data_IF_613772368091
#
_entry.id   IF_613772368091
#
_cell.length_a   1.000
_cell.length_b   1.000
_cell.length_c   1.000
_cell.angle_alpha   90.00
_cell.angle_beta   90.00
_cell.angle_gamma   90.00
#
_symmetry.space_group_name_H-M   'P 1'
#
loop_
_entity.id
_entity.type
_entity.pdbx_description
1 polymer ?
#
# COMPACT_ATOMS: atom_id res chain seq x y z
N UNK A 1 -35.16 23.88 -14.82
CA UNK A 1 -34.48 22.63 -15.09
C UNK A 1 -34.06 21.85 -14.39
N UNK A 2 -33.91 20.78 -14.80
CA UNK A 2 -33.03 19.77 -13.83
C UNK A 2 -31.96 19.50 -14.68
N UNK A 3 -31.00 19.38 -14.42
CA UNK A 3 -29.55 19.11 -14.98
C UNK A 3 -28.91 18.07 -14.16
N UNK A 4 -28.19 16.97 -15.16
CA UNK A 4 -27.47 15.94 -14.91
C UNK A 4 -25.87 15.69 -15.48
N UNK A 5 -25.33 15.54 -14.13
CA UNK A 5 -24.16 15.02 -15.17
C UNK A 5 -23.58 13.74 -15.24
N UNK A 6 -22.85 13.48 -15.63
CA UNK A 6 -22.62 11.89 -15.87
C UNK A 6 -20.61 12.36 -15.66
N UNK A 7 -19.82 11.76 -15.09
CA UNK A 7 -18.57 11.36 -14.34
C UNK A 7 -18.19 9.88 -14.78
N UNK A 8 -17.08 9.63 -15.44
CA UNK A 8 -17.05 8.55 -15.68
C UNK A 8 -15.05 8.48 -15.62
N UNK A 9 -15.18 8.27 -14.80
CA UNK A 9 -13.49 7.54 -14.59
C UNK A 9 -12.67 6.04 -14.93
N UNK A 10 -12.03 5.77 -15.62
CA UNK A 10 -11.37 4.39 -15.63
C UNK A 10 -10.12 4.64 -16.02
N UNK A 11 -9.26 3.78 -14.73
CA UNK A 11 -8.04 3.74 -14.34
C UNK A 11 -7.43 2.05 -14.56
N UNK A 12 -6.84 1.59 -15.87
CA UNK A 12 -6.55 -0.13 -16.12
C UNK A 12 -4.85 0.31 -15.81
N UNK A 13 -4.02 -0.92 -14.75
CA UNK A 13 -2.84 -1.18 -14.79
C UNK A 13 -2.60 -2.69 -14.58
N UNK A 14 -2.35 -2.98 -15.77
CA UNK A 14 -1.28 -4.17 -15.56
C UNK A 14 0.18 -3.85 -15.46
N UNK A 15 1.10 -5.27 -14.82
CA UNK A 15 2.26 -5.05 -14.36
C UNK A 15 2.90 -6.12 -14.18
N UNK A 16 3.83 -6.49 -14.57
CA UNK A 16 4.93 -7.98 -14.39
C UNK A 16 5.89 -7.64 -13.90
N UNK A 17 6.52 -7.52 -12.78
CA UNK A 17 7.65 -7.29 -11.91
C UNK A 17 8.53 -8.57 -11.68
N UNK A 18 9.70 -8.60 -12.45
CA UNK A 18 10.63 -9.58 -12.02
C UNK A 18 11.86 -8.82 -10.93
N UNK A 19 11.86 -9.56 -9.78
CA UNK A 19 13.22 -9.19 -9.36
C UNK A 19 13.84 -10.15 -8.90
N UNK A 20 15.22 -10.08 -8.21
CA UNK A 20 16.11 -10.93 -8.11
C UNK A 20 16.97 -10.40 -6.93
N UNK A 21 16.78 -10.71 -5.47
CA UNK A 21 17.55 -10.16 -4.83
C UNK A 21 18.84 -11.10 -3.97
N UNK A 22 19.54 -10.74 -3.56
CA UNK A 22 20.43 -11.63 -2.61
C UNK A 22 20.95 -10.88 -1.17
N UNK A 23 21.35 -11.94 -0.56
CA UNK A 23 21.81 -11.94 1.11
C UNK A 23 23.02 -12.80 1.00
N UNK A 24 23.40 -12.69 2.61
CA UNK A 24 24.56 -13.22 2.88
C UNK A 24 24.29 -13.82 4.75
N UNK A 25 23.82 -14.81 4.57
CA UNK A 25 24.02 -14.93 6.39
C UNK A 25 25.07 -14.99 7.01
N UNK A 26 26.28 -15.17 6.66
CA UNK A 26 27.21 -14.94 7.28
C UNK A 26 27.49 -13.42 8.03
N UNK A 27 27.10 -12.61 6.78
CA UNK A 27 27.43 -10.74 7.04
C UNK A 27 26.21 -10.18 7.49
N UNK A 28 25.57 -10.80 7.21
CA UNK A 28 23.63 -10.12 7.80
C UNK A 28 23.76 -9.09 5.79
N UNK A 29 24.71 -9.08 5.07
CA UNK A 29 24.23 -7.74 3.98
C UNK A 29 23.17 -8.76 2.93
N UNK A 30 22.42 -7.39 2.39
CA UNK A 30 21.70 -7.64 1.61
C UNK A 30 21.54 -6.70 0.52
N UNK A 31 21.01 -7.25 -0.71
CA UNK A 31 20.57 -6.76 -1.79
C UNK A 31 18.89 -6.92 -2.24
N UNK A 32 18.19 -6.06 -1.66
CA UNK A 32 16.90 -5.76 -1.77
C UNK A 32 16.18 -4.75 -2.65
N UNK A 33 15.55 -5.00 -3.33
CA UNK A 33 14.38 -3.94 -3.90
C UNK A 33 12.66 -4.17 -3.77
N UNK A 34 12.02 -2.65 -3.62
CA UNK A 34 11.32 -2.49 -2.95
C UNK A 34 10.02 -2.84 -3.13
N UNK A 35 10.02 -3.27 -4.60
CA UNK A 35 8.64 -3.84 -5.37
C UNK A 35 8.34 -5.47 -5.84
N UNK A 36 8.98 -6.15 -4.85
CA UNK A 36 8.96 -7.74 -4.80
C UNK A 36 8.40 -8.54 -3.59
N UNK A 37 7.67 -7.78 -3.19
CA UNK A 37 6.86 -8.56 -2.22
C UNK A 37 7.22 -8.95 -1.06
N UNK A 38 8.41 -9.82 -1.08
CA UNK A 38 8.58 -10.91 -0.11
C UNK A 38 10.50 -9.28 0.44
N UNK A 39 10.77 -9.32 1.10
CA UNK A 39 11.97 -8.59 1.69
C UNK A 39 13.20 -10.24 2.03
N UNK A 40 14.28 -10.32 1.33
CA UNK A 40 14.89 -10.96 1.62
C UNK A 40 15.89 -11.50 2.45
N UNK A 41 15.62 -10.05 3.62
CA UNK A 41 16.04 -10.30 4.87
C UNK A 41 15.16 -11.12 5.98
N UNK A 42 14.00 -11.05 5.75
CA UNK A 42 12.98 -11.90 6.62
C UNK A 42 13.12 -13.34 6.07
N UNK A 43 13.15 -13.54 4.63
CA UNK A 43 12.89 -15.05 4.14
C UNK A 43 14.50 -15.44 4.37
N UNK A 44 15.63 -14.95 4.37
CA UNK A 44 16.74 -15.93 4.91
C UNK A 44 16.59 -15.93 6.49
N UNK A 45 16.28 -15.08 7.65
CA UNK A 45 15.70 -15.30 8.54
C UNK A 45 14.98 -16.75 9.18
N UNK A 46 13.68 -16.37 8.29
CA UNK A 46 12.90 -17.86 8.08
C UNK A 46 13.62 -18.80 7.73
N UNK A 47 14.00 -19.08 6.99
CA UNK A 47 14.96 -20.16 6.36
C UNK A 47 15.88 -20.53 7.58
N UNK A 48 16.51 -20.07 8.26
CA UNK A 48 17.17 -20.28 9.43
C UNK A 48 16.56 -21.46 9.93
N UNK A 49 15.67 -20.81 10.61
CA UNK A 49 14.54 -20.67 11.93
C UNK A 49 14.02 -21.58 11.35
N UNK A 50 13.27 -22.23 10.03
CA UNK A 50 13.00 -23.31 9.59
C UNK A 50 13.63 -24.70 9.40
N UNK A 51 15.15 -24.47 10.02
CA UNK A 51 15.96 -25.92 10.09
C UNK A 51 16.03 -26.14 11.15
N UNK A 52 16.11 -27.80 11.06
CA UNK A 52 15.71 -28.51 12.16
C UNK A 52 17.10 -28.53 13.17
N UNK A 53 16.94 -28.42 14.12
CA UNK A 53 18.27 -28.62 15.00
C UNK A 53 18.04 -29.21 16.10
N UNK A 54 19.45 -30.34 15.69
CA UNK A 54 20.10 -31.53 16.69
C UNK A 54 20.81 -30.96 17.92
N UNK A 55 20.14 -31.10 18.97
CA UNK A 55 20.70 -30.97 20.27
C UNK A 55 21.22 -32.04 20.78
N UNK A 56 22.49 -31.99 21.53
CA UNK A 56 22.66 -33.51 22.74
C UNK A 56 22.99 -32.54 24.55
N UNK A 57 21.81 -33.40 24.76
CA UNK A 57 22.34 -32.89 25.97
C UNK A 57 22.30 -34.22 26.83
N UNK A 58 23.59 -33.84 27.97
CA UNK A 58 24.49 -35.05 28.82
C UNK A 58 23.46 -34.74 29.91
N UNK A 59 22.70 -36.36 30.36
CA UNK A 59 21.94 -36.29 31.28
C UNK A 59 23.17 -37.39 32.49
N UNK A 60 22.86 -37.58 33.55
CA UNK A 60 23.28 -38.18 34.62
C UNK A 60 22.40 -39.17 34.54
N UNK A 61 23.15 -40.67 34.44
CA UNK A 61 22.12 -41.86 34.70
C UNK A 61 22.42 -42.67 35.27
N UNK A 62 21.55 -42.60 36.42
CA UNK A 62 21.60 -42.90 37.82
C UNK A 62 21.62 -45.00 37.90
N UNK A 63 20.95 -45.37 37.23
CA UNK A 63 21.37 -46.96 36.67
C UNK A 63 22.71 -47.54 36.25
N UNK A 64 22.79 -46.90 35.65
CA UNK A 64 24.46 -46.93 34.98
C UNK A 64 25.64 -46.09 35.87
N UNK A 65 25.69 -45.26 36.34
CA UNK A 65 26.06 -44.39 37.44
C UNK A 65 26.95 -43.37 36.58
N UNK A 66 26.73 -42.84 35.31
CA UNK A 66 27.64 -42.63 34.30
C UNK A 66 27.03 -41.27 33.35
N UNK A 67 27.59 -40.58 33.19
CA UNK A 67 27.02 -39.25 32.30
C UNK A 67 26.70 -40.22 30.80
N UNK A 68 25.21 -39.69 30.23
CA UNK A 68 25.18 -40.28 29.22
C UNK A 68 24.88 -39.09 28.54
N UNK A 69 24.27 -39.42 26.70
CA UNK A 69 24.60 -38.22 26.07
C UNK A 69 23.04 -38.49 24.88
N UNK A 70 21.73 -38.07 25.52
CA UNK A 70 20.74 -37.92 24.55
C UNK A 70 20.63 -36.85 23.39
N UNK A 71 20.34 -37.52 21.81
CA UNK A 71 20.00 -36.36 21.08
C UNK A 71 19.22 -36.25 20.88
N UNK A 72 18.31 -35.54 20.66
CA UNK A 72 16.91 -34.34 20.44
C UNK A 72 17.12 -34.06 19.32
N UNK A 73 15.86 -33.86 18.06
CA UNK A 73 15.78 -32.83 17.32
C UNK A 73 14.59 -32.30 17.88
N UNK A 74 15.06 -30.61 17.56
CA UNK A 74 14.06 -29.39 17.61
C UNK A 74 13.82 -29.39 16.52
N UNK A 75 12.29 -29.73 16.11
CA UNK A 75 11.47 -29.03 14.19
C UNK A 75 12.04 -27.71 14.54
N UNK A 76 12.18 -26.95 12.76
CA UNK A 76 12.16 -26.08 12.98
C UNK A 76 10.93 -25.10 12.64
N UNK A 77 10.70 -23.95 12.66
CA UNK A 77 9.50 -22.93 12.88
C UNK A 77 9.51 -22.22 11.47
N UNK A 78 8.20 -22.39 10.61
CA UNK A 78 8.24 -21.87 9.58
C UNK A 78 7.02 -20.30 9.81
N UNK A 79 6.98 -20.28 10.92
CA UNK A 79 6.06 -19.20 11.15
C UNK A 79 6.26 -17.67 10.54
N UNK A 80 8.26 -17.20 10.60
CA UNK A 80 8.55 -16.35 10.33
C UNK A 80 8.78 -16.10 8.52
N UNK A 81 9.08 -17.44 8.04
CA UNK A 81 8.84 -17.30 6.54
C UNK A 81 7.77 -17.81 6.13
N UNK A 82 6.68 -18.04 6.33
CA UNK A 82 5.44 -17.77 6.15
C UNK A 82 4.49 -16.79 5.60
N UNK A 83 5.23 -16.06 6.91
CA UNK A 83 4.91 -14.57 7.12
C UNK A 83 5.60 -13.55 5.72
N UNK A 84 6.73 -13.67 5.76
CA UNK A 84 7.20 -13.00 5.00
C UNK A 84 7.11 -13.47 3.69
N UNK A 85 6.81 -14.60 2.99
CA UNK A 85 6.48 -15.38 1.73
C UNK A 85 4.99 -14.68 1.69
N UNK A 86 4.08 -14.51 2.63
CA UNK A 86 2.53 -14.58 2.51
C UNK A 86 2.09 -12.69 1.84
N UNK A 87 2.85 -12.20 2.18
CA UNK A 87 2.87 -10.99 1.70
C UNK A 87 3.31 -10.66 0.41
N UNK A 88 3.51 -11.86 -0.47
CA UNK A 88 3.74 -12.12 -2.23
C UNK A 88 3.08 -12.04 -2.68
N UNK A 89 2.51 -10.89 -3.83
CA UNK A 89 1.49 -10.65 -4.52
C UNK A 89 2.00 -12.01 -6.11
N UNK A 90 2.21 -12.91 -5.79
CA UNK A 90 2.76 -13.89 -7.00
C UNK A 90 3.35 -15.01 -7.18
N UNK A 91 4.92 -14.89 -7.50
CA UNK A 91 5.73 -16.72 -6.77
C UNK A 91 6.64 -15.73 -6.85
N UNK A 92 7.53 -16.58 -5.68
CA UNK A 92 9.04 -16.49 -5.12
C UNK A 92 9.33 -18.01 -4.97
N UNK A 93 10.48 -17.40 -4.96
CA UNK A 93 11.67 -18.84 -4.92
C UNK A 93 12.54 -18.60 -4.40
N UNK A 94 12.90 -19.07 -3.06
CA UNK A 94 14.71 -18.74 -3.05
C UNK A 94 15.67 -19.82 -3.03
N UNK A 95 17.21 -19.62 -3.51
CA UNK A 95 18.25 -20.46 -3.59
C UNK A 95 19.04 -20.11 -2.39
N UNK A 96 19.35 -20.98 -1.63
CA UNK A 96 20.63 -21.29 -0.63
C UNK A 96 21.80 -21.72 -1.19
N UNK A 97 22.80 -20.38 -0.82
CA UNK A 97 24.44 -21.60 -1.92
C UNK A 97 25.21 -21.75 -0.45
N UNK A 98 25.39 -22.25 0.43
CA UNK A 98 26.32 -21.53 1.93
C UNK A 98 25.76 -20.57 1.90
N UNK A 99 26.51 -19.24 2.67
CA UNK A 99 25.92 -18.59 3.29
C UNK A 99 25.16 -17.21 2.17
N UNK A 100 24.91 -17.79 0.75
CA UNK A 100 24.54 -16.55 0.25
C UNK A 100 23.11 -17.47 0.24
N UNK A 101 22.32 -16.45 -0.42
CA UNK A 101 20.79 -16.46 -0.50
C UNK A 101 20.33 -15.85 -1.72
N UNK A 102 19.90 -16.51 -2.78
CA UNK A 102 19.45 -15.72 -4.03
C UNK A 102 17.56 -15.49 -4.01
N UNK A 103 16.97 -14.91 -3.72
CA UNK A 103 15.15 -14.10 -3.73
C UNK A 103 15.29 -14.28 -5.10
N UNK A 104 14.54 -14.85 -5.74
CA UNK A 104 13.71 -14.35 -7.64
C UNK A 104 12.21 -14.62 -7.04
N UNK A 105 12.03 -13.41 -7.71
CA UNK A 105 10.64 -12.87 -7.28
C UNK A 105 9.58 -12.50 -8.74
N UNK A 106 8.89 -13.33 -8.87
CA UNK A 106 7.55 -12.66 -9.57
C UNK A 106 6.26 -11.90 -9.51
N UNK A 107 6.00 -11.10 -9.68
CA UNK A 107 4.65 -9.99 -9.11
C UNK A 107 3.97 -9.88 -10.63
N UNK A 108 2.62 -10.16 -10.11
CA UNK A 108 1.83 -9.42 -11.39
C UNK A 108 0.77 -8.39 -10.81
N UNK A 109 0.81 -7.58 -11.12
CA UNK A 109 -0.81 -6.76 -10.59
C UNK A 109 -1.11 -6.49 -11.55
N UNK A 110 -2.32 -6.53 -11.29
CA UNK A 110 -3.92 -6.22 -12.30
C UNK A 110 -4.39 -5.20 -11.19
N UNK A 111 -4.73 -4.08 -11.57
CA UNK A 111 -5.21 -2.95 -10.86
C UNK A 111 -6.12 -2.62 -12.44
N UNK A 112 -7.72 -2.10 -11.30
CA UNK A 112 -8.94 -1.71 -12.31
C UNK A 112 -9.36 -0.87 -11.43
N UNK A 113 -9.41 0.37 -12.00
CA UNK A 113 -10.61 1.24 -11.01
C UNK A 113 -11.76 1.95 -11.95
N UNK A 114 -12.84 1.81 -11.80
CA UNK A 114 -14.11 2.63 -12.59
C UNK A 114 -14.71 3.42 -11.16
N UNK A 115 -14.84 4.39 -11.46
CA UNK A 115 -15.35 5.44 -10.79
C UNK A 115 -17.03 6.33 -11.93
N UNK A 116 -18.05 6.20 -10.81
CA UNK A 116 -19.07 6.58 -12.22
C UNK A 116 -20.12 7.43 -11.11
N UNK A 117 -19.76 9.00 -11.41
CA UNK A 117 -20.72 9.89 -10.18
C UNK A 117 -21.69 10.35 -10.95
N UNK A 118 -22.76 10.23 -11.04
CA UNK A 118 -24.09 11.27 -11.50
C UNK A 118 -24.84 12.42 -10.95
N UNK A 119 -23.97 13.58 -10.75
CA UNK A 119 -24.59 14.45 -9.58
C UNK A 119 -26.00 15.41 -10.45
N UNK A 120 -26.46 15.63 -10.01
CA UNK A 120 -28.15 16.31 -10.32
C UNK A 120 -28.46 17.18 -9.63
N UNK A 121 -28.91 18.76 -10.09
CA UNK A 121 -29.01 19.85 -9.93
C UNK A 121 -30.51 20.63 -10.54
N UNK A 122 -31.10 20.90 -9.49
CA UNK A 122 -32.75 21.72 -10.02
C UNK A 122 -32.68 23.56 -9.61
N UNK A 123 -32.91 23.86 -11.03
CA UNK A 123 -32.78 25.47 -10.94
C UNK A 123 -33.63 26.01 -11.76
N UNK A 124 -34.07 27.24 -11.24
CA UNK A 124 -34.72 28.55 -12.30
C UNK A 124 -34.08 28.58 -13.50
N UNK A 125 -34.85 29.21 -14.22
CA UNK A 125 -34.02 29.57 -15.26
C UNK A 125 -33.34 30.96 -15.13
N UNK A 126 -32.47 31.45 -15.79
CA UNK A 126 -31.27 32.44 -15.57
C UNK A 126 -30.84 32.38 -14.26
N UNK A 127 -31.39 31.26 -13.25
CA UNK A 127 -30.46 31.33 -11.81
C UNK A 127 -29.27 30.52 -12.02
N UNK A 128 -28.19 31.32 -11.36
CA UNK A 128 -26.55 30.43 -10.97
C UNK A 128 -27.30 29.50 -9.65
N UNK A 129 -26.79 28.05 -9.86
CA UNK A 129 -26.56 27.63 -8.96
C UNK A 129 -25.38 26.79 -8.91
N UNK A 130 -24.61 26.46 -7.74
CA UNK A 130 -23.78 25.50 -7.27
C UNK A 130 -24.01 24.70 -5.95
N UNK A 131 -23.75 23.58 -6.42
CA UNK A 131 -23.29 22.37 -5.55
C UNK A 131 -21.87 22.01 -5.68
N UNK A 132 -21.56 21.13 -4.20
CA UNK A 132 -20.17 20.99 -3.35
C UNK A 132 -20.34 19.07 -2.69
N UNK A 133 -20.28 18.06 -3.41
CA UNK A 133 -20.21 17.45 -2.57
C UNK A 133 -18.58 16.83 -2.63
N UNK A 134 -18.43 16.42 -1.02
CA UNK A 134 -16.46 16.40 -0.84
C UNK A 134 -16.42 16.47 0.95
N UNK A 135 -15.50 16.30 0.48
CA UNK A 135 -14.71 16.20 1.77
C UNK A 135 -13.68 17.80 2.65
N UNK A 136 -13.42 18.21 3.68
CA UNK A 136 -12.84 18.95 4.10
C UNK A 136 -11.48 18.66 4.36
N UNK A 137 -10.37 18.40 3.26
CA UNK A 137 -9.10 18.30 4.11
C UNK A 137 -8.11 19.32 4.73
N UNK A 138 -7.23 19.04 5.35
CA UNK A 138 -6.52 20.04 5.80
C UNK A 138 -5.20 19.86 5.06
N UNK A 139 -4.36 21.00 4.78
CA UNK A 139 -3.34 20.83 4.06
C UNK A 139 -2.64 22.09 4.63
N UNK A 140 -1.35 21.49 4.91
CA UNK A 140 -0.63 22.20 5.96
C UNK A 140 0.35 23.46 5.50
N UNK A 141 0.14 24.85 5.59
CA UNK A 141 0.71 25.52 4.41
C UNK A 141 1.93 26.23 4.81
N UNK A 142 2.50 25.85 6.28
CA UNK A 142 3.66 26.01 6.75
C UNK A 142 4.01 25.58 8.06
N UNK A 143 5.15 25.19 8.43
CA UNK A 143 5.81 25.15 9.73
C UNK A 143 6.70 26.25 10.57
N UNK A 144 6.48 26.92 11.22
CA UNK A 144 7.40 28.04 11.96
C UNK A 144 7.85 27.28 13.20
N UNK A 145 8.98 27.53 13.12
CA UNK A 145 9.58 27.08 14.52
C UNK A 145 10.45 27.78 15.90
N UNK A 146 9.72 28.32 16.77
CA UNK A 146 10.02 29.14 17.40
C UNK A 146 11.74 28.63 17.88
N UNK A 147 12.43 30.22 18.20
CA UNK A 147 14.14 30.42 18.18
C UNK A 147 14.51 29.12 18.64
N UNK A 148 13.81 28.01 19.47
CA UNK A 148 14.45 26.98 19.94
C UNK A 148 13.97 25.31 19.78
N UNK A 149 12.94 25.16 18.60
CA UNK A 149 12.24 24.44 18.11
C UNK A 149 11.55 23.41 19.06
N UNK A 150 11.10 24.15 20.16
CA UNK A 150 10.71 23.35 21.89
C UNK A 150 8.99 23.76 21.11
N UNK A 151 8.42 24.02 20.28
CA UNK A 151 6.67 24.09 19.89
C UNK A 151 6.61 24.70 18.34
N UNK A 152 6.64 23.92 17.38
CA UNK A 152 6.67 24.17 15.90
C UNK A 152 5.06 24.22 15.59
N UNK A 153 4.22 25.07 15.96
CA UNK A 153 3.25 26.16 14.86
C UNK A 153 2.87 25.58 13.76
N UNK A 154 2.09 24.65 13.27
CA UNK A 154 1.21 24.41 12.07
C UNK A 154 0.08 25.22 11.88
N UNK A 155 0.36 26.17 10.42
CA UNK A 155 -1.14 26.25 9.84
C UNK A 155 -1.14 25.82 8.84
N UNK A 156 -2.67 25.22 9.39
CA UNK A 156 -3.55 24.08 8.83
C UNK A 156 -4.39 24.94 8.04
N UNK A 157 -4.18 25.02 6.83
CA UNK A 157 -5.63 25.63 5.60
C UNK A 157 -6.18 24.59 5.24
N UNK A 158 -7.67 24.74 5.45
CA UNK A 158 -8.82 23.50 4.74
C UNK A 158 -8.98 23.86 3.85
N UNK A 159 -9.08 22.68 2.52
CA UNK A 159 -9.41 23.03 1.37
C UNK A 159 -10.49 21.65 0.90
N UNK A 160 -11.25 22.26 0.21
CA UNK A 160 -12.61 21.53 0.27
C UNK A 160 -11.93 20.12 -1.40
N UNK A 161 -11.95 19.42 -1.41
CA UNK A 161 -11.75 18.45 -2.07
C UNK A 161 -13.32 17.77 -2.80
N UNK A 162 -13.44 17.15 -3.84
CA UNK A 162 -14.74 16.65 -4.59
C UNK A 162 -15.26 16.91 -5.79
N UNK A 163 -16.66 16.85 -5.78
CA UNK A 163 -17.07 17.36 -6.91
C UNK A 163 -17.98 18.70 -6.69
N UNK A 164 -17.30 19.33 -7.49
CA UNK A 164 -18.00 20.79 -7.75
C UNK A 164 -18.51 20.97 -8.75
N UNK A 165 -19.52 21.20 -8.73
CA UNK A 165 -21.08 21.61 -10.53
C UNK A 165 -21.45 23.45 -10.42
N UNK A 166 -21.30 24.12 -10.77
CA UNK A 166 -21.73 25.22 -11.27
C UNK A 166 -22.39 25.42 -12.28
N UNK A 167 -23.68 26.09 -12.43
CA UNK A 167 -24.46 26.14 -13.78
C UNK A 167 -25.46 27.10 -13.63
N UNK A 168 -25.38 27.72 -15.42
CA UNK A 168 -26.03 28.77 -16.01
C UNK A 168 -27.07 28.29 -16.58
N UNK A 169 -28.57 28.02 -16.19
CA UNK A 169 -29.19 27.76 -17.27
C UNK A 169 -30.20 28.53 -18.29
N UNK A 170 -30.37 29.25 -19.62
CA UNK A 170 -31.00 29.57 -19.98
C UNK A 170 -31.89 29.13 -21.50
N UNK A 171 -33.38 29.29 -20.83
CA UNK A 171 -34.29 28.44 -22.09
C UNK A 171 -34.50 29.40 -22.92
N UNK A 172 -34.50 28.98 -23.77
CA UNK A 172 -34.47 29.69 -25.37
C UNK A 172 -35.83 29.08 -25.72
N UNK A 173 -36.22 30.08 -27.09
CA UNK A 173 -37.37 29.71 -27.67
C UNK A 173 -37.58 28.20 -28.94
N UNK A 174 -38.68 27.53 -28.58
CA UNK A 174 -38.40 26.15 -28.91
C UNK A 174 -37.50 24.61 -28.33
N UNK A 175 -38.16 24.72 -26.69
CA UNK A 175 -37.99 23.42 -26.14
C UNK A 175 -36.19 23.50 -26.00
N UNK A 176 -35.22 24.34 -26.37
CA UNK A 176 -33.58 24.26 -25.68
C UNK A 176 -33.12 24.78 -24.98
N UNK A 177 -32.18 24.31 -24.33
CA UNK A 177 -31.61 24.59 -22.95
C UNK A 177 -30.43 25.23 -23.14
N UNK A 178 -29.85 26.34 -22.84
CA UNK A 178 -28.09 26.86 -22.69
C UNK A 178 -27.85 26.70 -21.64
N UNK A 179 -26.70 26.11 -21.45
CA UNK A 179 -25.87 25.71 -20.28
C UNK A 179 -24.63 26.44 -20.45
N UNK A 180 -24.46 27.45 -19.27
CA UNK A 180 -22.80 27.45 -19.04
C UNK A 180 -22.46 26.78 -17.79
N UNK A 181 -21.90 25.65 -18.14
CA UNK A 181 -21.36 24.85 -17.21
C UNK A 181 -19.88 24.89 -16.52
N UNK A 182 -19.68 24.91 -15.35
CA UNK A 182 -18.55 25.14 -14.41
C UNK A 182 -18.15 23.94 -13.73
N UNK A 183 -17.53 22.50 -13.87
CA UNK A 183 -17.35 21.10 -13.08
C UNK A 183 -15.89 21.00 -12.61
N UNK A 184 -15.67 20.94 -11.72
CA UNK A 184 -14.33 20.44 -11.01
C UNK A 184 -14.80 18.91 -10.45
N UNK A 185 -13.37 18.29 -10.20
CA UNK A 185 -13.54 17.28 -9.92
C UNK A 185 -11.91 17.16 -9.08
N UNK A 186 -12.24 16.80 -7.68
CA UNK A 186 -10.86 17.12 -6.98
C UNK A 186 -10.39 15.76 -5.94
N UNK A 187 -10.13 14.52 -6.41
CA UNK A 187 -9.93 13.53 -5.76
C UNK A 187 -8.36 13.91 -4.66
N UNK A 188 -8.24 13.42 -3.88
CA UNK A 188 -7.24 13.08 -2.98
C UNK A 188 -6.30 11.83 -2.99
N UNK A 189 -5.46 11.74 -3.83
CA UNK A 189 -4.66 10.55 -3.85
C UNK A 189 -3.82 10.53 -2.22
N UNK A 190 -4.05 9.56 -1.18
CA UNK A 190 -4.01 9.11 -0.62
C UNK A 190 -1.92 8.59 -0.50
N UNK A 191 -1.20 9.39 0.24
CA UNK A 191 -0.44 9.51 0.23
C UNK A 191 0.60 8.20 0.68
N UNK A 192 -0.14 7.15 0.03
CA UNK A 192 0.65 5.69 -0.57
C UNK A 192 0.49 5.54 -1.83
N UNK A 193 1.41 6.12 -2.51
CA UNK A 193 1.51 6.08 -4.06
C UNK A 193 2.87 5.55 -4.46
#
# INVERSE_FOLDING_TARGET
>A
VLIEALIVEMAEGDGINLGVQWGSLETGAVIQYGNTGAPIGQVMVGLEEAKDVTKTESYWNSDTNKWENRQYTEEGDYSTLASALGGVNGAAMSIVMGDWTALISAVASDSNSNILSSPSITVMDNGEASFIVGEEVPVITGSTAGSNNDNPFQTVDRKEVGIKLKVVPQINEGDSVQLNIEQEVSNVLGANG
#
